data_IF_976491695720
#
_entry.id   IF_976491695720
#
_cell.length_a   1.000
_cell.length_b   1.000
_cell.length_c   1.000
_cell.angle_alpha   90.00
_cell.angle_beta   90.00
_cell.angle_gamma   90.00
#
_symmetry.space_group_name_H-M   'P 1'
#
loop_
_entity.id
_entity.type
_entity.pdbx_description
1 polymer ?
#
# COMPACT_ATOMS: atom_id res chain seq x y z
N UNK A 1 -41.82 45.58 4.92
CA UNK A 1 -41.69 44.61 4.75
C UNK A 1 -40.32 44.40 4.65
N UNK A 2 -39.97 43.87 5.46
CA UNK A 2 -38.60 44.15 6.41
C UNK A 2 -37.32 43.14 5.95
N UNK A 3 -35.94 43.10 5.97
CA UNK A 3 -34.95 42.27 5.85
C UNK A 3 -35.27 41.33 7.03
N UNK A 4 -35.69 41.20 7.91
CA UNK A 4 -36.21 40.13 9.12
C UNK A 4 -36.70 38.74 8.37
N UNK A 5 -38.06 38.99 7.42
CA UNK A 5 -38.44 38.03 6.85
C UNK A 5 -38.07 37.16 5.84
N UNK A 6 -37.11 37.69 4.79
CA UNK A 6 -35.80 37.23 4.39
C UNK A 6 -34.76 36.30 4.63
N UNK A 7 -34.58 36.48 6.14
CA UNK A 7 -33.66 36.00 7.08
C UNK A 7 -33.86 34.48 7.47
N UNK A 8 -35.23 35.03 7.64
CA UNK A 8 -36.29 33.85 8.56
C UNK A 8 -36.36 32.32 7.29
N UNK A 9 -36.91 33.27 6.12
CA UNK A 9 -36.67 32.31 4.71
C UNK A 9 -35.89 31.11 4.74
N UNK A 10 -34.92 31.85 4.48
CA UNK A 10 -33.53 31.62 4.11
C UNK A 10 -32.75 30.91 5.66
N UNK A 11 -32.78 30.84 6.69
CA UNK A 11 -32.79 29.86 7.54
C UNK A 11 -33.38 28.77 7.89
N UNK A 12 -34.70 28.62 7.89
CA UNK A 12 -35.92 28.00 7.65
C UNK A 12 -35.62 26.70 6.13
N UNK A 13 -35.23 26.70 4.93
CA UNK A 13 -34.42 25.87 4.21
C UNK A 13 -33.35 25.67 4.28
N UNK A 14 -32.49 26.69 4.81
CA UNK A 14 -31.37 25.85 5.16
C UNK A 14 -31.09 24.65 6.36
N UNK A 15 -32.19 24.63 6.98
CA UNK A 15 -32.48 23.91 8.58
C UNK A 15 -33.19 22.38 7.63
N UNK A 16 -33.94 22.58 6.62
CA UNK A 16 -34.86 21.36 6.07
C UNK A 16 -34.21 20.86 4.97
N UNK A 17 -32.99 21.57 4.37
CA UNK A 17 -31.67 20.79 3.16
C UNK A 17 -30.86 20.20 3.67
N UNK A 18 -30.14 20.55 4.83
CA UNK A 18 -28.80 19.64 5.61
C UNK A 18 -29.59 18.42 6.41
N UNK A 19 -30.55 18.03 6.74
CA UNK A 19 -31.10 17.10 6.98
C UNK A 19 -31.99 16.20 5.83
N UNK A 20 -32.52 16.33 4.74
CA UNK A 20 -32.45 16.34 3.05
C UNK A 20 -31.27 15.52 2.62
N UNK A 21 -30.25 15.96 2.61
CA UNK A 21 -28.45 16.09 1.92
C UNK A 21 -28.29 14.65 2.84
N UNK A 22 -28.34 14.53 3.85
CA UNK A 22 -28.35 13.38 4.74
C UNK A 22 -28.82 12.15 4.74
N UNK A 23 -29.71 12.43 4.30
CA UNK A 23 -31.22 10.99 3.87
C UNK A 23 -30.54 10.58 2.29
N UNK A 24 -30.18 11.43 1.30
CA UNK A 24 -29.69 11.46 -0.07
C UNK A 24 -28.65 10.40 0.53
N UNK A 25 -27.26 11.07 1.08
CA UNK A 25 -26.19 10.48 1.19
C UNK A 25 -26.73 9.37 1.98
N UNK A 26 -27.33 9.44 3.11
CA UNK A 26 -27.23 7.55 3.55
C UNK A 26 -28.19 6.46 2.82
N UNK A 27 -28.80 6.82 1.83
CA UNK A 27 -30.10 5.84 1.06
C UNK A 27 -28.26 5.59 -0.23
N UNK A 28 -27.96 6.82 -0.54
CA UNK A 28 -26.82 6.29 -1.56
C UNK A 28 -25.82 5.19 -0.56
N UNK A 29 -25.05 5.75 0.53
CA UNK A 29 -24.62 5.05 1.22
C UNK A 29 -24.82 3.48 1.24
N UNK A 30 -25.76 3.39 1.43
CA UNK A 30 -26.87 1.78 1.64
C UNK A 30 -27.12 1.20 0.31
N UNK A 31 -27.18 1.72 -0.48
CA UNK A 31 -27.37 1.12 -2.34
C UNK A 31 -25.93 0.34 -2.72
N UNK A 32 -24.54 1.27 -2.05
CA UNK A 32 -23.49 0.67 -2.28
C UNK A 32 -22.87 -0.58 -1.92
N UNK A 33 -23.87 -1.23 -0.49
CA UNK A 33 -23.42 -2.20 0.27
C UNK A 33 -24.26 -3.32 -0.20
N UNK A 34 -25.18 -3.53 -0.59
CA UNK A 34 -26.50 -4.84 -0.84
C UNK A 34 -25.90 -5.26 -1.78
N UNK A 35 -24.55 -5.70 -2.23
CA UNK A 35 -24.05 -6.36 -3.47
C UNK A 35 -23.27 -7.92 -2.53
N UNK A 36 -23.17 -9.39 -2.63
CA UNK A 36 -22.33 -10.63 -2.16
C UNK A 36 -20.82 -9.72 -1.64
N UNK A 37 -20.35 -9.14 -2.80
CA UNK A 37 -19.04 -8.33 -2.42
C UNK A 37 -18.90 -7.22 -1.90
N UNK A 38 -19.91 -6.57 -1.82
CA UNK A 38 -20.41 -4.96 -0.79
C UNK A 38 -20.25 -5.27 0.54
N UNK A 39 -20.72 -6.44 0.88
CA UNK A 39 -20.79 -6.96 2.39
C UNK A 39 -19.19 -7.34 2.89
N UNK A 40 -18.34 -7.46 1.94
CA UNK A 40 -17.03 -7.44 2.54
C UNK A 40 -16.64 -6.91 2.57
N UNK A 41 -15.95 -6.22 4.11
CA UNK A 41 -15.86 -5.10 4.59
C UNK A 41 -16.65 -3.86 4.39
N UNK A 42 -18.29 -4.15 4.70
CA UNK A 42 -19.40 -3.01 5.16
C UNK A 42 -18.64 -2.24 6.63
N UNK A 43 -18.70 -3.26 7.20
CA UNK A 43 -18.47 -3.20 8.84
C UNK A 43 -16.93 -2.50 9.49
N UNK A 44 -16.66 -1.60 10.06
CA UNK A 44 -15.27 -1.28 10.35
C UNK A 44 -14.20 -2.30 10.79
N UNK A 45 -14.59 -3.36 12.00
CA UNK A 45 -14.05 -4.40 12.46
C UNK A 45 -13.67 -5.31 11.42
N UNK A 46 -14.30 -5.70 10.06
CA UNK A 46 -14.23 -7.00 9.11
C UNK A 46 -13.16 -6.45 7.99
N UNK A 47 -13.10 -4.90 8.12
CA UNK A 47 -12.17 -4.61 6.96
C UNK A 47 -10.62 -4.67 7.65
N UNK A 48 -10.34 -4.46 9.10
CA UNK A 48 -9.00 -4.22 10.06
C UNK A 48 -8.81 -5.80 9.99
N UNK A 49 -9.51 -6.92 10.62
CA UNK A 49 -9.60 -8.70 10.24
C UNK A 49 -8.77 -8.66 8.80
N UNK A 50 -9.87 -8.31 7.54
CA UNK A 50 -8.88 -8.35 5.99
C UNK A 50 -7.64 -7.70 6.02
N UNK A 51 -7.61 -6.71 6.60
CA UNK A 51 -5.79 -5.97 6.07
C UNK A 51 -4.99 -6.93 6.86
N UNK A 52 -5.05 -7.08 8.28
CA UNK A 52 -4.50 -8.67 9.37
C UNK A 52 -4.31 -9.71 8.62
N UNK A 53 -5.57 -9.84 7.89
CA UNK A 53 -5.63 -11.27 6.95
C UNK A 53 -4.43 -11.54 5.64
N UNK A 54 -4.95 -10.10 4.86
CA UNK A 54 -4.05 -9.97 3.91
C UNK A 54 -2.83 -9.67 3.92
N UNK A 55 -2.02 -9.37 4.92
CA UNK A 55 -0.25 -8.67 5.48
C UNK A 55 0.06 -10.15 5.83
N UNK A 56 -0.93 -10.79 6.46
CA UNK A 56 -0.31 -12.29 7.15
C UNK A 56 0.24 -13.13 5.75
N UNK A 57 -1.25 -13.39 4.77
CA UNK A 57 -1.52 -14.18 3.97
C UNK A 57 -0.23 -14.15 3.19
N UNK A 58 -0.25 -12.33 2.86
CA UNK A 58 1.03 -12.16 2.24
C UNK A 58 2.38 -12.06 2.32
N UNK A 59 2.67 -12.02 3.09
CA UNK A 59 4.06 -12.57 4.49
C UNK A 59 4.20 -13.87 3.93
N UNK A 60 3.34 -14.96 4.23
CA UNK A 60 3.50 -16.53 4.22
C UNK A 60 3.56 -16.40 3.11
N UNK A 61 2.92 -15.78 2.05
CA UNK A 61 3.25 -16.53 0.45
C UNK A 61 4.67 -15.94 0.03
N UNK A 62 5.12 -14.74 0.57
CA UNK A 62 6.60 -14.08 -0.21
C UNK A 62 8.07 -15.24 0.75
N UNK A 63 7.24 -15.25 2.22
CA UNK A 63 8.66 -16.05 2.91
C UNK A 63 8.56 -17.40 1.87
N UNK A 64 7.68 -18.12 1.81
CA UNK A 64 7.58 -19.37 1.24
C UNK A 64 8.20 -19.56 -0.19
N UNK A 65 7.55 -18.49 -0.83
CA UNK A 65 8.08 -18.35 -1.98
C UNK A 65 9.71 -18.37 -2.39
N UNK A 66 10.65 -17.56 -1.42
CA UNK A 66 11.54 -17.20 -1.01
C UNK A 66 12.57 -18.42 -0.91
N UNK A 67 11.92 -19.48 -0.05
CA UNK A 67 12.37 -20.79 0.08
C UNK A 67 12.17 -21.46 -1.07
N UNK A 68 11.67 -21.53 -1.71
CA UNK A 68 11.26 -22.67 -3.12
C UNK A 68 12.17 -22.41 -4.02
N UNK A 69 12.26 -21.19 -4.54
CA UNK A 69 13.26 -20.83 -5.75
C UNK A 69 13.31 -19.61 -5.87
N UNK A 70 14.27 -18.61 -6.52
CA UNK A 70 13.90 -17.21 -6.79
C UNK A 70 13.41 -16.90 -7.67
N UNK A 71 12.92 -17.69 -8.71
CA UNK A 71 12.20 -16.89 -9.72
C UNK A 71 10.45 -17.35 -9.01
N UNK A 72 10.22 -18.07 -8.25
CA UNK A 72 8.60 -17.98 -7.64
C UNK A 72 8.81 -17.15 -6.75
N UNK A 73 10.03 -16.62 -5.68
CA UNK A 73 9.68 -15.40 -5.39
C UNK A 73 9.55 -14.12 -6.09
N UNK A 74 10.27 -14.35 -6.97
CA UNK A 74 10.50 -12.90 -7.98
C UNK A 74 8.97 -12.75 -8.35
N UNK A 75 8.27 -13.70 -9.10
CA UNK A 75 6.88 -14.07 -9.45
C UNK A 75 5.81 -13.32 -8.27
N UNK A 76 5.77 -14.17 -7.21
CA UNK A 76 4.82 -13.55 -5.82
C UNK A 76 5.61 -11.94 -5.76
N UNK A 77 6.47 -11.69 -5.61
CA UNK A 77 7.12 -9.97 -5.56
C UNK A 77 5.97 -9.24 -6.75
N UNK A 78 6.25 -9.64 -7.81
CA UNK A 78 5.63 -8.93 -8.96
C UNK A 78 3.96 -8.98 -9.28
N UNK A 79 3.79 -10.32 -8.24
CA UNK A 79 1.78 -10.03 -8.11
C UNK A 79 2.00 -8.64 -6.73
N UNK A 80 2.71 -8.78 -5.73
CA UNK A 80 2.45 -8.02 -4.54
C UNK A 80 2.54 -6.74 -5.72
N UNK A 81 3.81 -6.27 -6.24
CA UNK A 81 4.15 -4.98 -7.21
C UNK A 81 2.32 -4.64 -7.48
N UNK A 82 2.03 -5.31 -8.54
CA UNK A 82 0.91 -5.11 -9.18
C UNK A 82 -0.35 -4.90 -8.21
N UNK A 83 -0.76 -5.66 -7.16
CA UNK A 83 -1.75 -5.50 -6.61
C UNK A 83 -0.92 -4.27 -5.65
N UNK A 84 -0.18 -3.64 -5.19
CA UNK A 84 0.13 -2.25 -4.87
C UNK A 84 -0.24 -1.10 -5.95
N UNK A 85 -0.08 -1.33 -6.87
CA UNK A 85 0.19 -0.42 -8.24
C UNK A 85 -1.15 -0.01 -8.16
N UNK A 86 -2.05 -1.31 -8.48
CA UNK A 86 -3.13 -1.17 -8.94
C UNK A 86 -4.14 -0.48 -7.56
N UNK A 87 -4.06 -0.88 -6.24
CA UNK A 87 -4.92 -0.35 -5.53
C UNK A 87 -4.62 0.67 -4.71
N UNK A 88 -3.06 0.96 -4.63
CA UNK A 88 -2.85 2.13 -4.09
C UNK A 88 -3.21 3.54 -4.10
N UNK A 89 -3.94 4.15 -5.11
CA UNK A 89 -4.46 5.33 -5.24
C UNK A 89 -5.94 5.51 -4.18
N UNK A 90 -6.21 4.38 -4.49
CA UNK A 90 -8.10 4.03 -3.95
C UNK A 90 -7.51 3.46 -2.42
N UNK A 91 -6.79 3.16 -2.10
CA UNK A 91 -6.35 2.77 -0.40
C UNK A 91 -5.47 3.91 0.12
N UNK A 92 -5.36 4.86 -0.27
CA UNK A 92 -4.51 6.71 0.45
C UNK A 92 -6.05 7.25 0.26
N UNK A 93 -7.00 7.62 -0.13
CA UNK A 93 -7.86 8.39 -0.88
C UNK A 93 -7.79 9.30 -1.70
N UNK A 94 -6.46 9.09 -2.20
CA UNK A 94 -6.24 10.58 -3.36
C UNK A 94 -6.98 10.55 -4.63
N UNK A 95 -7.35 9.26 -4.97
CA UNK A 95 -8.04 8.95 -6.46
C UNK A 95 -9.50 9.85 -5.64
N UNK A 96 -10.02 9.54 -4.62
CA UNK A 96 -11.80 10.12 -4.16
C UNK A 96 -10.93 12.15 -4.05
N UNK A 97 -9.60 12.37 -3.48
CA UNK A 97 -9.61 13.60 -3.22
C UNK A 97 -9.90 14.11 -4.86
N UNK A 98 -8.54 13.76 -5.42
CA UNK A 98 -9.42 14.21 -6.87
C UNK A 98 -10.76 13.91 -7.43
N UNK A 99 -11.51 13.43 -7.18
CA UNK A 99 -12.69 13.39 -8.10
C UNK A 99 -12.51 12.07 -8.96
N UNK A 100 -11.62 11.28 -9.15
CA UNK A 100 -11.51 10.11 -9.94
C UNK A 100 -11.45 8.55 -9.64
N UNK A 101 -11.78 7.64 -10.09
CA UNK A 101 -11.84 6.51 -9.88
C UNK A 101 -10.78 5.76 -9.70
N UNK A 102 -9.34 6.55 -10.92
CA UNK A 102 -8.38 5.94 -10.86
C UNK A 102 -7.72 6.92 -11.53
N UNK A 103 -6.08 6.86 -10.71
CA UNK A 103 -5.35 7.61 -11.27
C UNK A 103 -3.75 6.72 -11.68
N UNK A 104 -3.72 6.43 -13.47
CA UNK A 104 -3.07 5.65 -14.23
C UNK A 104 -1.74 6.05 -14.06
N UNK A 105 -1.36 7.42 -13.99
CA UNK A 105 -0.06 7.88 -13.76
C UNK A 105 0.75 7.26 -12.65
N UNK A 106 -0.24 7.20 -11.45
CA UNK A 106 0.45 6.86 -10.31
C UNK A 106 0.75 5.65 -10.09
N UNK A 107 -0.36 4.72 -10.40
CA UNK A 107 -0.31 3.11 -10.22
C UNK A 107 1.17 2.46 -11.79
N UNK A 108 1.07 3.73 -12.71
CA UNK A 108 1.76 3.10 -13.72
C UNK A 108 3.64 3.48 -13.21
N UNK A 109 4.01 4.63 -12.44
CA UNK A 109 5.24 5.09 -11.76
C UNK A 109 5.32 3.76 -10.93
N UNK A 110 4.26 3.42 -9.97
CA UNK A 110 4.57 2.10 -8.56
C UNK A 110 4.79 1.21 -9.68
N UNK A 111 3.79 0.57 -10.70
CA UNK A 111 3.99 -0.57 -11.30
C UNK A 111 5.63 -1.01 -11.97
N UNK A 112 6.34 0.49 -12.43
CA UNK A 112 7.68 0.45 -13.32
C UNK A 112 8.53 0.16 -12.07
N UNK A 113 8.42 1.00 -11.12
CA UNK A 113 9.82 0.92 -9.92
C UNK A 113 9.96 -0.48 -9.39
N UNK A 114 8.84 -1.01 -9.31
CA UNK A 114 8.71 -2.56 -8.43
C UNK A 114 9.19 -3.42 -9.39
N UNK A 115 8.32 -3.32 -10.63
CA UNK A 115 9.02 -4.14 -11.80
C UNK A 115 10.52 -4.31 -12.14
N UNK A 116 11.13 -2.92 -12.39
CA UNK A 116 12.58 -2.91 -12.38
C UNK A 116 13.48 -3.42 -11.08
N UNK A 117 12.81 -2.65 -10.04
CA UNK A 117 13.55 -3.46 -8.59
C UNK A 117 13.26 -5.09 -8.83
N UNK A 118 12.73 -5.54 -9.08
CA UNK A 118 12.42 -7.14 -8.68
C UNK A 118 13.31 -7.73 -10.42
N UNK A 119 13.49 -7.10 -11.11
CA UNK A 119 13.98 -7.52 -12.35
C UNK A 119 15.42 -7.47 -11.98
N UNK A 120 16.00 -6.15 -11.09
CA UNK A 120 17.39 -5.91 -10.98
C UNK A 120 17.72 -7.05 -9.77
N UNK A 121 17.15 -7.21 -8.32
CA UNK A 121 17.14 -8.64 -7.75
C UNK A 121 17.31 -9.81 -8.21
N UNK A 122 16.74 -9.83 -8.99
CA UNK A 122 16.97 -11.20 -9.78
C UNK A 122 17.61 -11.46 -10.90
N UNK A 123 18.50 -10.15 -11.74
CA UNK A 123 19.55 -10.78 -12.74
C UNK A 123 20.98 -10.11 -11.86
N UNK A 124 20.55 -9.36 -10.79
CA UNK A 124 22.13 -8.56 -10.59
C UNK A 124 23.08 -9.83 -9.89
N UNK A 125 24.21 -10.10 -9.85
CA UNK A 125 25.36 -10.27 -9.05
C UNK A 125 24.85 -10.17 -7.52
N UNK A 126 25.53 -11.15 -6.57
CA UNK A 126 25.41 -11.11 -5.13
C UNK A 126 25.91 -9.79 -5.04
N UNK A 127 26.99 -9.29 -5.21
CA UNK A 127 28.07 -8.18 -4.20
C UNK A 127 26.85 -7.31 -4.53
N UNK A 128 25.96 -6.82 -5.76
CA UNK A 128 25.79 -5.29 -5.54
C UNK A 128 23.80 -5.52 -5.75
N UNK A 129 23.54 -6.69 -5.80
CA UNK A 129 21.82 -7.49 -5.97
C UNK A 129 20.92 -5.71 -5.54
N UNK A 130 21.52 -5.60 -4.74
CA UNK A 130 20.24 -3.93 -4.45
C UNK A 130 20.61 -2.81 -4.15
N UNK A 131 21.86 -2.41 -4.94
CA UNK A 131 22.94 -0.99 -5.08
C UNK A 131 21.84 -0.51 -5.74
N UNK A 132 21.03 -0.68 -7.11
CA UNK A 132 20.49 0.14 -8.05
C UNK A 132 19.17 0.68 -7.63
N UNK A 133 18.75 -0.67 -6.17
CA UNK A 133 17.29 -0.22 -5.74
C UNK A 133 17.37 1.89 -5.33
N UNK A 134 17.90 2.14 -4.63
CA UNK A 134 17.68 3.64 -4.19
C UNK A 134 17.87 4.23 -5.21
N UNK A 135 18.48 3.84 -6.76
CA UNK A 135 17.94 4.87 -7.79
C UNK A 135 16.97 4.69 -8.46
N UNK A 136 16.42 3.19 -8.27
CA UNK A 136 14.92 3.35 -9.06
C UNK A 136 14.14 3.97 -8.60
N UNK A 137 14.31 3.60 -7.00
CA UNK A 137 13.04 4.31 -5.97
C UNK A 137 13.10 6.14 -6.22
N UNK A 138 14.48 6.46 -6.47
CA UNK A 138 15.04 8.09 -6.42
C UNK A 138 13.88 8.31 -7.96
N UNK A 139 14.37 7.92 -9.32
CA UNK A 139 14.05 8.03 -10.24
C UNK A 139 12.01 8.08 -10.23
N UNK A 140 11.37 6.97 -9.86
CA UNK A 140 10.27 6.89 -9.38
C UNK A 140 9.59 8.14 -8.59
N UNK A 141 10.36 8.35 -7.65
CA UNK A 141 10.25 10.19 -6.92
C UNK A 141 9.98 10.98 -7.68
N UNK A 142 10.86 11.45 -8.59
CA UNK A 142 11.21 12.60 -9.45
C UNK A 142 10.24 12.42 -10.33
N UNK A 143 9.61 11.09 -11.40
CA UNK A 143 8.72 11.13 -11.63
C UNK A 143 7.07 11.43 -10.99
N UNK A 144 7.28 10.83 -9.90
CA UNK A 144 6.07 11.54 -9.21
C UNK A 144 5.83 13.01 -9.08
N UNK A 145 7.06 13.66 -8.63
CA UNK A 145 6.70 15.10 -8.67
C UNK A 145 6.28 15.45 -9.96
N UNK A 146 7.05 15.10 -11.25
CA UNK A 146 6.74 15.93 -12.72
C UNK A 146 5.61 15.72 -12.59
N UNK A 147 4.74 14.57 -12.62
CA UNK A 147 3.35 14.24 -13.15
C UNK A 147 2.70 15.13 -12.23
N UNK A 148 2.93 15.56 -11.01
CA UNK A 148 2.16 16.74 -10.03
C UNK A 148 2.45 18.05 -10.62
N UNK A 149 3.51 18.16 -11.34
CA UNK A 149 4.29 19.39 -11.73
C UNK A 149 2.86 19.90 -13.00
N UNK A 150 3.01 18.80 -14.21
CA UNK A 150 2.10 19.10 -15.48
C UNK A 150 0.62 19.03 -14.37
N UNK A 151 0.18 18.56 -13.24
CA UNK A 151 -1.07 19.16 -13.60
C UNK A 151 -1.18 20.51 -12.80
N UNK A 152 0.10 21.32 -12.58
CA UNK A 152 -0.77 22.71 -12.38
C UNK A 152 -0.79 22.86 -10.78
N UNK A 153 -0.08 24.56 -10.52
CA UNK A 153 -0.36 24.81 -9.10
C UNK A 153 -1.77 24.85 -8.84
N UNK A 154 -1.80 25.01 -7.05
CA UNK A 154 -3.16 24.80 -7.04
C UNK A 154 -3.98 23.62 -6.63
N UNK A 155 -3.69 22.29 -7.79
CA UNK A 155 -4.53 21.37 -7.92
C UNK A 155 -4.67 20.72 -6.71
N UNK A 156 -5.52 20.47 -6.22
CA UNK A 156 -6.48 20.25 -5.16
C UNK A 156 -5.57 18.55 -4.98
N UNK A 157 -5.06 18.32 -3.60
CA UNK A 157 -5.07 17.49 -2.93
C UNK A 157 -3.44 16.88 -3.39
N UNK A 158 -3.04 18.33 -4.25
CA UNK A 158 -1.29 18.04 -4.83
C UNK A 158 -0.23 17.24 -4.19
N UNK A 159 -0.10 17.73 -2.95
CA UNK A 159 0.90 17.19 -1.84
C UNK A 159 0.44 16.04 -0.98
N UNK A 160 -1.04 15.46 -0.75
CA UNK A 160 -1.22 14.22 -0.40
C UNK A 160 -0.84 13.41 -1.63
N UNK A 161 -0.91 13.27 -2.50
CA UNK A 161 -1.18 12.75 -3.81
C UNK A 161 0.44 12.61 -4.27
N UNK A 162 1.25 13.11 -4.04
CA UNK A 162 2.85 13.09 -4.31
C UNK A 162 3.40 12.30 -3.16
N UNK A 163 2.95 12.91 -1.68
CA UNK A 163 3.33 11.84 -0.32
C UNK A 163 3.02 10.06 -0.49
N UNK A 164 1.59 9.92 -1.64
CA UNK A 164 0.69 8.74 -1.59
C UNK A 164 1.54 7.82 -3.09
N UNK A 165 2.61 8.93 -3.76
CA UNK A 165 2.40 8.45 -4.84
C UNK A 165 4.46 7.73 -4.41
N UNK A 166 5.01 8.45 -3.98
CA UNK A 166 6.13 8.17 -3.15
C UNK A 166 6.33 7.27 -2.29
N UNK A 167 5.29 7.20 -1.51
CA UNK A 167 5.14 5.76 -0.72
C UNK A 167 4.62 4.56 -1.04
N UNK A 168 3.96 4.69 -2.09
CA UNK A 168 3.56 3.49 -3.00
C UNK A 168 4.90 3.23 -3.75
N UNK A 169 5.51 4.04 -4.35
CA UNK A 169 7.28 3.67 -4.56
C UNK A 169 8.22 3.35 -3.89
N UNK A 170 8.24 3.33 -2.99
CA UNK A 170 8.60 2.96 -1.97
C UNK A 170 8.55 1.96 -1.58
N UNK A 171 7.41 1.16 -1.12
CA UNK A 171 6.64 0.27 -1.01
C UNK A 171 7.17 -1.21 -2.23
N UNK A 172 6.65 -0.37 -3.22
CA UNK A 172 6.83 -1.78 -4.63
C UNK A 172 8.82 -1.55 -4.86
N UNK A 173 9.35 -1.07 -4.43
CA UNK A 173 10.77 -0.69 -4.53
C UNK A 173 11.20 -2.22 -3.50
N UNK A 174 10.59 -1.88 -2.02
CA UNK A 174 11.36 -2.63 -1.21
C UNK A 174 10.58 -4.28 -1.56
N UNK A 175 9.94 -4.28 -2.35
CA UNK A 175 9.04 -6.29 -2.33
C UNK A 175 10.32 -6.78 -3.72
N UNK A 176 11.71 -6.11 -3.76
CA UNK A 176 12.55 -6.60 -4.24
C UNK A 176 13.60 -7.28 -3.69
N UNK A 177 13.48 -6.94 -2.19
CA UNK A 177 14.86 -7.50 -1.14
C UNK A 177 14.37 -8.93 -0.92
N UNK A 178 12.98 -9.46 -0.72
CA UNK A 178 13.03 -10.54 -1.04
C UNK A 178 13.06 -11.62 -1.83
N UNK A 179 13.18 -10.76 -2.72
CA UNK A 179 14.07 -11.48 -4.22
C UNK A 179 15.39 -11.71 -3.61
N UNK A 180 16.06 -11.08 -3.20
CA UNK A 180 17.56 -10.71 -2.60
C UNK A 180 17.78 -11.98 -1.45
N UNK A 181 16.55 -12.56 -0.48
CA UNK A 181 16.42 -13.05 0.49
C UNK A 181 16.46 -14.37 -0.25
N UNK A 182 15.70 -14.60 -1.03
CA UNK A 182 15.77 -16.22 -1.74
C UNK A 182 16.84 -16.29 -2.11
N UNK A 183 18.34 -15.55 -2.61
CA UNK A 183 19.40 -15.83 -3.47
C UNK A 183 20.05 -16.29 -2.15
N UNK A 184 19.77 -15.50 -0.65
CA UNK A 184 20.77 -16.49 0.64
C UNK A 184 20.46 -17.32 0.69
N UNK A 185 19.15 -17.85 0.61
CA UNK A 185 18.96 -19.28 1.14
C UNK A 185 19.65 -20.11 0.13
N UNK A 186 19.94 -19.91 -1.13
CA UNK A 186 20.53 -21.17 -1.94
C UNK A 186 22.47 -20.97 -1.22
N UNK A 187 22.54 -20.43 -0.32
CA UNK A 187 23.94 -20.32 0.20
C UNK A 187 23.92 -21.44 1.48
N UNK A 188 25.09 -22.51 1.81
CA UNK A 188 25.26 -22.82 3.12
C UNK A 188 24.82 -22.02 4.17
N UNK A 189 24.38 -22.31 4.59
CA UNK A 189 24.20 -22.07 6.39
C UNK A 189 22.92 -20.30 6.51
N UNK A 190 22.33 -20.54 5.20
CA UNK A 190 21.66 -18.85 4.88
C UNK A 190 19.97 -19.30 5.39
N UNK A 191 19.93 -20.80 5.74
CA UNK A 191 18.24 -20.91 5.53
C UNK A 191 18.29 -20.20 7.38
N UNK A 192 18.60 -20.13 8.81
CA UNK A 192 18.95 -19.80 10.21
C UNK A 192 18.60 -18.00 9.85
N UNK A 193 19.36 -17.21 9.17
CA UNK A 193 19.17 -16.09 9.24
C UNK A 193 17.71 -15.53 8.53
N UNK A 194 17.49 -15.99 7.68
CA UNK A 194 15.87 -16.35 6.82
C UNK A 194 14.90 -16.48 7.37
N UNK A 195 15.02 -17.54 8.19
CA UNK A 195 14.11 -18.07 9.36
C UNK A 195 13.74 -16.87 10.10
N UNK A 196 15.00 -16.79 11.35
CA UNK A 196 15.16 -15.76 12.04
C UNK A 196 14.47 -14.04 11.79
N UNK A 197 14.81 -13.49 10.37
CA UNK A 197 14.62 -12.34 9.81
C UNK A 197 13.31 -12.95 9.46
N UNK A 198 12.07 -13.44 9.19
CA UNK A 198 10.99 -13.52 8.45
C UNK A 198 10.40 -14.01 9.46
N UNK A 199 10.47 -14.72 10.95
CA UNK A 199 10.03 -14.94 12.14
C UNK A 199 9.52 -13.29 12.87
N UNK A 200 10.77 -12.42 12.59
CA UNK A 200 11.29 -10.88 13.72
C UNK A 200 10.00 -10.19 12.69
N UNK A 201 10.28 -10.24 11.86
CA UNK A 201 9.17 -9.16 10.71
C UNK A 201 7.46 -9.98 10.70
N UNK A 202 7.45 -11.01 10.59
CA UNK A 202 5.84 -11.57 11.30
C UNK A 202 5.61 -11.55 12.66
N UNK A 203 6.62 -11.07 13.45
CA UNK A 203 6.06 -10.25 14.74
C UNK A 203 5.90 -8.94 14.66
N UNK A 204 6.52 -8.02 13.98
CA UNK A 204 6.37 -6.58 13.82
C UNK A 204 5.47 -6.64 12.93
N UNK A 205 5.10 -7.03 11.78
CA UNK A 205 4.05 -6.53 10.99
C UNK A 205 2.36 -6.81 11.45
N UNK A 206 2.29 -8.43 12.75
CA UNK A 206 1.73 -8.86 13.03
C UNK A 206 1.71 -7.52 14.40
N UNK A 207 2.30 -7.11 14.95
CA UNK A 207 1.98 -6.13 16.40
C UNK A 207 1.43 -4.35 15.55
N UNK A 208 2.48 -3.90 14.49
CA UNK A 208 2.08 -3.33 13.66
C UNK A 208 0.53 -3.03 13.46
N UNK A 209 0.13 -4.56 12.72
CA UNK A 209 -1.10 -4.86 12.42
C UNK A 209 -2.16 -4.74 13.49
N UNK A 210 -1.86 -5.45 14.42
CA UNK A 210 -2.90 -5.22 16.16
C UNK A 210 -2.87 -3.66 16.41
N UNK A 211 -1.88 -2.99 16.17
CA UNK A 211 -2.02 -1.42 16.84
C UNK A 211 -2.80 -0.77 15.91
N UNK A 212 -2.62 -1.09 14.56
CA UNK A 212 -3.41 0.10 13.60
C UNK A 212 -4.85 -0.39 13.56
N UNK A 213 -5.12 -1.61 14.31
CA UNK A 213 -6.54 -2.17 14.56
C UNK A 213 -7.32 -1.77 15.89
N UNK A 214 -6.23 -1.41 16.34
CA UNK A 214 -6.61 -0.83 17.93
C UNK A 214 -6.81 0.41 17.92
N UNK A 215 -6.17 1.17 16.96
CA UNK A 215 -6.14 3.01 17.30
C UNK A 215 -6.87 3.42 16.44
N UNK A 216 -7.70 2.63 15.56
CA UNK A 216 -8.01 2.83 13.68
C UNK A 216 -9.85 3.49 14.48
N UNK A 217 -10.07 5.20 13.94
CA UNK A 217 -11.05 5.36 13.67
C UNK A 217 -12.38 4.40 13.18
N UNK A 218 -13.72 4.56 13.87
CA UNK A 218 -14.57 3.39 13.29
C UNK A 218 -15.28 4.07 12.29
N UNK A 219 -14.83 4.78 11.99
CA UNK A 219 -15.89 5.69 10.03
C UNK A 219 -14.52 6.38 9.63
N UNK A 220 -13.79 5.42 8.94
CA UNK A 220 -12.98 6.31 7.88
C UNK A 220 -13.56 5.74 6.59
N UNK A 221 -12.81 6.39 5.49
CA UNK A 221 -13.06 6.60 4.53
C UNK A 221 -12.63 5.23 3.62
N UNK A 222 -12.85 4.61 2.63
CA UNK A 222 -13.13 3.16 2.08
C UNK A 222 -12.56 2.72 1.35
N UNK A 223 -12.26 1.51 1.16
CA UNK A 223 -11.50 0.47 0.10
C UNK A 223 -10.03 0.92 -0.26
N UNK A 224 -9.39 -0.80 -0.15
CA UNK A 224 -7.91 -0.46 -0.48
C UNK A 224 -7.00 -1.90 0.91
N UNK A 225 -8.23 -2.58 1.23
CA UNK A 225 -7.72 -3.12 2.73
C UNK A 225 -7.00 -4.46 2.29
N UNK A 226 -6.49 -5.04 1.34
CA UNK A 226 -5.45 -5.98 0.95
C UNK A 226 -4.29 -5.38 0.35
N UNK A 227 -4.26 -4.15 -0.60
CA UNK A 227 -3.36 -3.01 -0.55
C UNK A 227 -2.35 -2.35 0.85
N UNK A 228 -3.54 -2.23 1.74
CA UNK A 228 -2.88 -1.83 3.10
C UNK A 228 -2.23 -2.98 3.78
N UNK A 229 -3.35 -3.86 3.80
CA UNK A 229 -2.23 -5.50 4.12
C UNK A 229 -1.00 -5.49 3.50
N UNK A 230 -0.63 -5.56 2.58
CA UNK A 230 0.30 -5.91 1.61
C UNK A 230 1.60 -4.96 1.97
N UNK A 231 1.17 -3.57 2.31
CA UNK A 231 2.28 -2.58 1.98
C UNK A 231 3.53 -2.64 3.14
N UNK A 232 2.91 -3.09 4.67
CA UNK A 232 4.03 -3.37 5.15
C UNK A 232 4.97 -4.30 5.12
N UNK A 233 4.53 -5.32 4.31
CA UNK A 233 5.25 -6.65 3.77
C UNK A 233 6.42 -6.03 3.15
N UNK A 234 5.74 -5.36 2.28
CA UNK A 234 6.24 -4.79 0.96
C UNK A 234 7.61 -4.08 1.78
N UNK A 235 7.54 -2.76 2.20
CA UNK A 235 8.51 -2.40 2.83
C UNK A 235 9.84 -2.80 3.75
N UNK A 236 8.90 -3.50 3.87
CA UNK A 236 10.33 -4.61 5.03
C UNK A 236 10.73 -5.93 4.04
N UNK A 237 10.89 -5.96 2.48
CA UNK A 237 12.05 -6.93 1.86
C UNK A 237 13.49 -5.92 2.16
N UNK A 238 13.93 -4.53 1.78
CA UNK A 238 15.15 -4.38 1.87
C UNK A 238 15.99 -4.42 3.37
N UNK A 239 15.24 -4.37 4.30
CA UNK A 239 15.58 -4.42 5.64
C UNK A 239 15.47 -6.02 5.74
N UNK A 240 14.90 -6.64 5.68
CA UNK A 240 15.22 -8.15 6.01
C UNK A 240 16.20 -8.82 4.92
N UNK A 241 16.35 -8.24 3.43
CA UNK A 241 17.73 -8.85 3.19
C UNK A 241 18.97 -8.01 3.85
N UNK A 242 19.00 -7.39 4.24
CA UNK A 242 20.24 -6.31 4.75
C UNK A 242 20.58 -7.29 6.25
N UNK A 243 19.17 -7.00 6.81
CA UNK A 243 19.73 -7.84 8.26
C UNK A 243 19.75 -9.75 7.91
N UNK A 244 18.96 -10.16 7.08
CA UNK A 244 19.56 -11.62 6.61
C UNK A 244 21.26 -11.85 6.33
N UNK A 245 21.29 -10.57 5.24
CA UNK A 245 22.89 -10.46 4.77
C UNK A 245 23.78 -10.57 6.18
N UNK A 246 23.54 -9.69 7.27
CA UNK A 246 24.04 -8.67 8.16
C UNK A 246 24.43 -10.41 9.15
N UNK A 247 23.18 -11.00 9.37
CA UNK A 247 23.13 -12.27 10.01
C UNK A 247 23.92 -13.28 9.77
N UNK A 248 23.68 -13.42 8.08
CA UNK A 248 25.03 -14.67 8.10
C UNK A 248 26.56 -14.13 7.74
N UNK A 249 26.85 -12.85 7.86
CA UNK A 249 27.82 -12.51 8.08
C UNK A 249 28.63 -12.82 9.43
N UNK A 250 27.65 -12.57 10.67
CA UNK A 250 27.72 -12.66 12.06
C UNK A 250 27.73 -14.17 12.18
N UNK A 251 26.97 -14.66 11.66
CA UNK A 251 27.03 -16.21 12.13
C UNK A 251 27.31 -17.53 11.53
N UNK A 252 28.50 -16.77 10.44
CA UNK A 252 29.20 -18.24 8.86
C UNK A 252 28.20 -18.97 8.40
#
# INVERSE_FOLDING_TARGET
>A
MTHTEHSDAQTTKLRTFVPELKQIRDKQRRKMYEGRIGAIGASPQSRYRLVGIAACVTLLAVVVASIIHPYVSAAVCLGVVALVAGGWPAATGVAELRGTHRIYQHSTIILLSGVVSVVLALTTPSADRLAMLPLVAAVGIVCSFLVELVRGEGSKGRLESTISCVTGVLASVSAAGWVGISRIYDTPGGALPILLTGVIFALLVGLIGLRIISAGPKEGPRRGALTLGVTPVAFIGVVGYTSATFLTYVLG
#
